data_IF_382727085383
#
_entry.id   IF_382727085383
#
_cell.length_a   1.000
_cell.length_b   1.000
_cell.length_c   1.000
_cell.angle_alpha   90.00
_cell.angle_beta   90.00
_cell.angle_gamma   90.00
#
_symmetry.space_group_name_H-M   'P 1'
#
loop_
_entity.id
_entity.type
_entity.pdbx_description
1 polymer ?
#
# COMPACT_ATOMS: atom_id res chain seq x y z
N UNK A 1 -24.71 2.06 -19.43
CA UNK A 1 -23.25 1.83 -18.93
C UNK A 1 -22.70 0.38 -19.44
N UNK A 2 -21.37 0.55 -19.95
CA UNK A 2 -21.13 -0.36 -20.14
C UNK A 2 -20.90 -1.51 -19.21
N UNK A 3 -20.66 -2.41 -19.20
CA UNK A 3 -19.93 -3.52 -18.20
C UNK A 3 -18.60 -3.60 -17.96
N UNK A 4 -18.19 -2.99 -18.87
CA UNK A 4 -16.59 -2.57 -18.83
C UNK A 4 -15.92 -1.35 -18.44
N UNK A 5 -16.56 -0.21 -17.87
CA UNK A 5 -16.79 1.07 -17.54
C UNK A 5 -17.04 0.87 -15.94
N UNK A 6 -17.94 -0.37 -16.13
CA UNK A 6 -18.10 -0.16 -14.50
C UNK A 6 -17.14 -1.17 -13.55
N UNK A 7 -16.83 -2.05 -14.10
CA UNK A 7 -15.74 -2.86 -14.02
C UNK A 7 -14.35 -2.05 -14.11
N UNK A 8 -13.90 -1.41 -14.60
CA UNK A 8 -13.10 -0.21 -14.47
C UNK A 8 -12.61 0.78 -12.78
N UNK A 9 -14.39 1.04 -12.82
CA UNK A 9 -14.68 2.19 -12.06
C UNK A 9 -14.21 1.30 -10.28
N UNK A 10 -14.61 0.04 -10.68
CA UNK A 10 -14.52 -1.04 -9.32
C UNK A 10 -13.13 -1.36 -8.95
N UNK A 11 -12.53 -1.31 -9.93
CA UNK A 11 -11.12 -1.75 -9.60
C UNK A 11 -9.81 -0.59 -9.34
N UNK A 12 -10.54 0.74 -10.18
CA UNK A 12 -9.71 1.74 -9.71
C UNK A 12 -10.29 2.54 -8.09
N UNK A 13 -11.63 2.41 -8.23
CA UNK A 13 -11.89 2.97 -6.62
C UNK A 13 -11.08 1.50 -5.34
N UNK A 14 -11.25 0.22 -5.37
CA UNK A 14 -10.42 -0.67 -5.27
C UNK A 14 -9.08 -0.39 -4.85
N UNK A 15 -8.23 0.25 -6.08
CA UNK A 15 -6.89 0.55 -6.00
C UNK A 15 -6.84 2.12 -5.17
N UNK A 16 -7.81 2.74 -5.34
CA UNK A 16 -7.75 4.30 -4.02
C UNK A 16 -8.51 3.97 -2.64
N UNK A 17 -8.81 2.74 -2.72
CA UNK A 17 -8.92 2.39 -1.15
C UNK A 17 -7.85 1.66 -0.69
N UNK A 18 -7.30 0.91 -1.16
CA UNK A 18 -6.31 0.33 -0.75
C UNK A 18 -5.08 1.43 -0.46
N UNK A 19 -4.71 2.56 -1.61
CA UNK A 19 -3.58 3.39 -1.25
C UNK A 19 -4.40 3.91 -0.20
N UNK A 20 -5.47 4.96 0.06
CA UNK A 20 -5.84 5.39 1.53
C UNK A 20 -5.47 4.30 2.56
N UNK A 21 -5.80 3.38 2.95
CA UNK A 21 -5.66 2.42 3.64
C UNK A 21 -4.52 2.26 4.19
N UNK A 22 -3.65 1.69 3.28
CA UNK A 22 -1.90 1.66 3.43
C UNK A 22 -1.45 3.21 3.91
N UNK A 23 -1.83 4.42 3.45
CA UNK A 23 -1.23 5.23 4.10
C UNK A 23 -1.92 5.77 5.35
N UNK A 24 -3.01 5.44 5.57
CA UNK A 24 -4.26 5.50 6.45
C UNK A 24 -3.10 4.83 7.83
N UNK A 25 -2.97 3.37 7.69
CA UNK A 25 -2.25 2.23 8.33
C UNK A 25 -0.69 2.48 8.46
N UNK A 26 -0.05 3.15 7.78
CA UNK A 26 1.28 3.97 7.88
C UNK A 26 1.28 4.84 8.89
N UNK A 27 0.29 5.69 8.80
CA UNK A 27 0.27 7.11 9.60
C UNK A 27 0.00 6.31 10.96
N UNK A 28 -0.73 5.67 11.13
CA UNK A 28 -1.57 5.29 12.05
C UNK A 28 -0.69 4.28 13.14
N UNK A 29 -0.39 3.61 12.45
CA UNK A 29 0.70 1.85 13.44
C UNK A 29 1.79 1.71 12.82
N UNK A 30 2.60 2.34 11.72
CA UNK A 30 3.96 2.05 11.70
C UNK A 30 4.65 3.45 12.01
N UNK A 31 4.28 4.31 11.94
CA UNK A 31 4.65 6.36 12.26
C UNK A 31 4.94 5.94 13.44
N UNK A 32 3.50 5.38 14.51
CA UNK A 32 3.27 5.44 15.97
C UNK A 32 4.06 4.55 16.30
N UNK A 33 4.37 3.51 16.06
CA UNK A 33 4.89 2.32 16.22
C UNK A 33 6.34 2.64 16.51
N UNK A 34 6.93 3.25 15.59
CA UNK A 34 8.29 3.58 15.61
C UNK A 34 8.56 4.98 16.32
N UNK A 35 7.87 6.05 16.61
CA UNK A 35 7.71 6.85 17.64
C UNK A 35 7.95 6.36 18.94
N UNK A 36 6.79 4.97 19.22
CA UNK A 36 7.25 4.76 20.36
C UNK A 36 8.26 3.57 21.15
N UNK A 37 9.07 3.59 19.99
CA UNK A 37 10.51 2.60 20.12
C UNK A 37 11.64 3.71 19.22
N UNK A 38 11.42 5.28 19.69
CA UNK A 38 12.37 6.17 19.91
C UNK A 38 12.90 6.10 17.97
N UNK A 39 12.28 5.68 17.07
CA UNK A 39 12.97 5.74 15.90
C UNK A 39 12.70 7.31 15.46
N UNK A 40 13.28 8.56 15.12
CA UNK A 40 12.76 9.45 14.67
C UNK A 40 12.38 9.14 12.95
N UNK A 41 11.38 9.46 12.61
CA UNK A 41 10.62 9.30 11.31
C UNK A 41 10.37 11.11 10.77
N UNK A 42 11.18 10.87 9.65
CA UNK A 42 11.43 12.27 8.87
C UNK A 42 9.70 12.65 8.44
N UNK A 43 9.07 13.85 9.44
CA UNK A 43 7.62 14.57 9.17
C UNK A 43 8.04 15.23 8.09
N UNK A 44 7.23 14.89 6.58
CA UNK A 44 7.19 15.71 5.97
C UNK A 44 6.68 14.58 4.05
N UNK A 45 6.28 15.52 2.84
CA UNK A 45 6.04 14.64 1.78
C UNK A 45 6.97 13.94 1.35
N UNK A 46 8.25 14.21 1.50
CA UNK A 46 9.64 14.07 0.88
C UNK A 46 9.90 12.83 1.69
N UNK A 47 9.61 12.00 2.73
CA UNK A 47 9.28 10.74 3.17
C UNK A 47 8.47 9.88 2.10
N UNK A 48 7.52 10.24 2.05
CA UNK A 48 6.22 9.57 0.97
C UNK A 48 6.72 8.61 0.22
N UNK A 49 7.62 9.50 -0.36
CA UNK A 49 7.69 8.78 -1.96
C UNK A 49 8.91 8.10 -2.10
N UNK A 50 9.71 7.60 -0.69
CA UNK A 50 10.34 6.58 -0.98
C UNK A 50 11.02 5.64 0.15
N UNK A 51 10.55 6.46 0.68
CA UNK A 51 11.03 5.75 2.55
C UNK A 51 9.79 4.88 3.25
N UNK A 52 8.46 5.23 2.70
CA UNK A 52 7.24 4.38 3.17
C UNK A 52 7.53 3.12 3.38
N UNK A 53 8.40 2.55 2.02
CA UNK A 53 8.76 1.27 2.15
C UNK A 53 9.70 0.29 2.97
N UNK A 54 10.32 1.93 3.15
CA UNK A 54 11.76 1.53 3.95
C UNK A 54 11.16 1.18 5.38
N UNK A 55 10.75 2.71 5.82
CA UNK A 55 10.10 2.16 7.10
C UNK A 55 9.18 1.31 7.16
N UNK A 56 7.95 0.94 6.83
CA UNK A 56 7.76 0.06 6.94
C UNK A 56 8.46 -1.42 7.09
N UNK A 57 9.08 -1.38 6.15
CA UNK A 57 10.32 -2.90 6.83
C UNK A 57 11.16 -2.62 7.85
N UNK A 58 11.51 -1.76 8.30
CA UNK A 58 11.99 -1.34 9.73
C UNK A 58 11.05 -1.39 10.76
N UNK A 59 9.75 -1.40 10.71
CA UNK A 59 8.81 -1.61 11.49
C UNK A 59 8.80 -3.21 11.87
N UNK A 60 8.27 -4.24 10.69
CA UNK A 60 7.88 -4.81 10.30
C UNK A 60 9.20 -6.18 11.19
N UNK A 61 10.68 -5.25 11.11
CA UNK A 61 11.55 -6.45 11.71
C UNK A 61 11.94 -5.79 12.88
N UNK A 62 11.47 -4.79 13.39
CA UNK A 62 11.24 -4.62 14.88
C UNK A 62 10.12 -5.47 15.33
N UNK A 63 9.37 -5.71 14.88
CA UNK A 63 8.14 -6.27 15.33
C UNK A 63 8.56 -8.02 15.82
N UNK A 64 7.89 -8.03 17.48
CA UNK A 64 7.99 -9.28 17.96
C UNK A 64 7.16 -10.38 17.49
N UNK A 65 7.22 -11.56 17.85
CA UNK A 65 6.49 -12.85 17.57
C UNK A 65 5.05 -12.39 18.12
N UNK A 66 4.82 -12.10 19.16
CA UNK A 66 3.62 -11.93 19.98
C UNK A 66 2.46 -10.61 18.82
N UNK A 67 3.75 -9.64 18.67
CA UNK A 67 2.86 -8.24 17.59
C UNK A 67 2.49 -8.56 16.50
N UNK A 68 3.19 -9.25 15.93
CA UNK A 68 3.47 -10.08 14.22
C UNK A 68 1.91 -10.96 14.20
N UNK A 69 0.99 -11.37 15.02
CA UNK A 69 0.06 -12.12 15.20
C UNK A 69 -1.15 -11.04 15.05
N UNK A 70 -0.60 -9.92 16.08
CA UNK A 70 -1.76 -8.82 15.45
C UNK A 70 -2.59 -8.27 14.58
N UNK A 71 -3.89 -8.61 14.10
CA UNK A 71 -4.60 -8.05 12.61
C UNK A 71 -4.24 -7.09 12.39
N UNK A 72 -3.55 -5.68 12.76
CA UNK A 72 -2.91 -4.86 12.38
C UNK A 72 -1.65 -5.02 11.60
N UNK A 73 -0.85 -5.43 11.95
CA UNK A 73 0.59 -5.88 11.47
C UNK A 73 0.34 -7.03 10.38
N UNK A 74 -0.26 -8.02 10.63
CA UNK A 74 -0.73 -8.58 9.24
C UNK A 74 -1.18 -7.91 8.15
N UNK A 75 -1.83 -6.59 8.37
CA UNK A 75 -2.21 -6.12 7.46
C UNK A 75 -1.48 -5.29 6.62
N UNK A 76 -0.67 -4.71 7.62
CA UNK A 76 0.52 -4.09 7.06
C UNK A 76 1.72 -4.74 6.33
N UNK A 77 1.77 -6.21 6.84
CA UNK A 77 2.67 -7.08 6.24
C UNK A 77 1.76 -7.30 4.56
N UNK A 78 0.67 -7.21 4.46
CA UNK A 78 -0.12 -7.57 2.83
C UNK A 78 -0.11 -6.50 2.67
N UNK A 79 -0.50 -5.05 2.90
CA UNK A 79 -0.58 -3.89 1.84
C UNK A 79 0.83 -3.55 1.26
N UNK A 80 2.19 -3.85 1.90
CA UNK A 80 2.99 -3.56 1.49
C UNK A 80 3.75 -4.62 0.02
N UNK A 81 2.57 -5.62 0.18
CA UNK A 81 3.05 -6.37 -1.74
C UNK A 81 1.46 -6.29 -2.43
N UNK A 82 0.48 -6.00 -1.40
CA UNK A 82 -0.84 -5.89 -2.26
C UNK A 82 -1.05 -4.72 -2.92
N UNK A 83 -0.40 -3.20 -2.65
CA UNK A 83 -0.65 -2.29 -3.53
C UNK A 83 0.48 -2.12 -4.68
N UNK A 84 1.77 -2.72 -4.93
CA UNK A 84 2.23 -3.53 -5.84
C UNK A 84 1.78 -3.87 -6.39
N UNK A 85 1.10 -5.05 -6.02
CA UNK A 85 0.30 -5.98 -7.41
C UNK A 85 -0.96 -5.70 -7.91
N UNK A 86 -1.59 -4.85 -6.80
CA UNK A 86 -2.66 -3.56 -7.33
C UNK A 86 -1.66 -2.59 -8.85
N UNK A 87 -0.73 -2.16 -8.76
CA UNK A 87 -0.36 -1.28 -9.42
C UNK A 87 0.33 -2.19 -10.79
N UNK A 88 1.11 -3.03 -10.17
CA UNK A 88 1.46 -4.08 -11.48
C UNK A 88 0.34 -4.86 -12.14
N UNK A 89 -0.59 -5.02 -11.77
CA UNK A 89 -2.09 -5.59 -12.00
C UNK A 89 -2.76 -4.18 -13.21
N UNK A 90 -2.76 -3.30 -12.45
CA UNK A 90 -3.24 -1.80 -13.42
C UNK A 90 -1.94 -1.67 -14.63
N UNK A 91 -0.74 -1.91 -14.22
CA UNK A 91 -0.42 -1.40 -15.69
C UNK A 91 -0.16 -2.75 -16.69
N UNK A 92 -0.48 -3.58 -16.04
CA UNK A 92 -0.45 -4.67 -17.19
C UNK A 92 -2.18 -5.00 -17.61
N UNK A 93 -3.16 -4.51 -16.73
CA UNK A 93 -4.48 -4.14 -17.44
C UNK A 93 -4.28 -3.26 -18.72
N UNK A 94 -3.25 -2.14 -18.64
CA UNK A 94 -3.23 -1.13 -19.20
C UNK A 94 -2.89 -1.46 -20.62
N UNK A 95 -1.61 -2.38 -20.51
CA UNK A 95 -0.92 -2.81 -21.75
C UNK A 95 -1.81 -3.79 -22.23
N UNK A 96 -2.28 -4.78 -21.57
CA UNK A 96 -3.21 -5.27 -22.04
C UNK A 96 -4.33 -4.97 -22.96
N UNK A 97 -4.87 -3.97 -22.45
CA UNK A 97 -5.74 -2.64 -22.99
C UNK A 97 -5.11 -2.81 -24.54
N UNK A 98 -4.28 -1.59 -23.99
CA UNK A 98 -3.57 -1.02 -25.22
C UNK A 98 -3.08 -2.03 -26.54
N UNK A 99 -2.28 -2.98 -26.12
CA UNK A 99 -2.40 -3.95 -27.03
C UNK A 99 -3.90 -4.97 -27.68
N UNK A 100 -4.82 -4.71 -27.15
CA UNK A 100 -6.08 -5.19 -27.86
C UNK A 100 -6.57 -3.98 -28.71
N UNK A 101 -6.23 -2.95 -27.75
CA UNK A 101 -7.03 -1.81 -28.77
C UNK A 101 -6.22 -1.51 -30.12
N UNK A 102 -5.10 -1.56 -30.36
CA UNK A 102 -4.53 -1.51 -31.75
C UNK A 102 -3.75 -0.16 -31.96
N UNK A 103 -3.39 0.75 -31.28
CA UNK A 103 -2.67 2.33 -31.88
C UNK A 103 -1.31 1.89 -31.40
#
# INVERSE_FOLDING_TARGET
>A
MGVGQWLFCVLFGGFLAAVALRGWLFFSVVQDGLRARGVAVDDGWLAVRGSFNRYTRTYLALLDAQERRQPRNRWVARLQWLVPLLGAGMALGAILASSLTGQ
#
